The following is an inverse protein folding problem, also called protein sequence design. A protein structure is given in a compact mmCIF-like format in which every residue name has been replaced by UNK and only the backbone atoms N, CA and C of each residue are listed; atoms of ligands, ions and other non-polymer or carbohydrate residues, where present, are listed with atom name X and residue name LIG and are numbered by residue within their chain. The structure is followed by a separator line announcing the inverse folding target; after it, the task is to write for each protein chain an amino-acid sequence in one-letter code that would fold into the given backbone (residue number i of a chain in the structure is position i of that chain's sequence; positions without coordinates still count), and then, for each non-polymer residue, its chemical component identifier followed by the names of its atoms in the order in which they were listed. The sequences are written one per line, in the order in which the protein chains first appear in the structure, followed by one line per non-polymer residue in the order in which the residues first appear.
data_IF_828537124327
#
_entry.id   IF_828537124327
#
_cell.length_a   1.000
_cell.length_b   1.000
_cell.length_c   1.000
_cell.angle_alpha   90.00
_cell.angle_beta   90.00
_cell.angle_gamma   90.00
#
_symmetry.space_group_name_H-M   'P 1'
#
loop_
_entity.id
_entity.type
_entity.pdbx_description
1 polymer ?
#
# COMPACT_ATOMS: atom_id res chain seq x y z
N UNK A 1 46.61 -29.02 7.16
CA UNK A 1 45.57 -29.05 8.39
C UNK A 1 45.31 -28.50 9.36
N UNK A 2 46.28 -27.81 9.98
CA UNK A 2 45.46 -26.94 10.77
C UNK A 2 44.87 -25.71 10.77
N UNK A 3 45.36 -24.91 9.57
CA UNK A 3 44.96 -24.01 9.49
C UNK A 3 43.35 -24.16 8.92
N UNK A 4 43.25 -25.18 8.21
CA UNK A 4 41.67 -25.28 7.48
C UNK A 4 40.82 -25.25 8.57
N UNK A 5 41.24 -26.35 9.81
CA UNK A 5 40.32 -26.82 10.81
C UNK A 5 40.03 -25.29 11.66
N UNK A 6 41.17 -24.51 12.16
CA UNK A 6 40.80 -23.26 12.65
C UNK A 6 39.51 -22.28 11.62
N UNK A 7 40.11 -22.11 10.36
CA UNK A 7 39.32 -21.33 9.47
C UNK A 7 37.59 -21.74 9.66
N UNK A 8 37.57 -23.46 9.44
CA UNK A 8 36.09 -23.83 9.48
C UNK A 8 35.84 -23.85 11.10
N UNK A 9 36.54 -23.59 12.32
CA UNK A 9 36.03 -23.59 13.52
C UNK A 9 35.10 -21.66 13.44
N UNK A 10 36.08 -20.88 12.59
CA UNK A 10 35.79 -19.31 12.71
C UNK A 10 34.60 -18.95 12.34
N UNK A 11 34.12 -20.01 10.86
CA UNK A 11 32.99 -19.66 10.33
C UNK A 11 32.10 -20.21 11.20
N UNK A 12 31.88 -21.50 11.49
CA UNK A 12 31.18 -22.13 12.26
C UNK A 12 30.77 -21.39 13.47
N UNK A 13 31.30 -20.75 13.91
CA UNK A 13 31.04 -19.12 15.34
C UNK A 13 30.69 -18.40 15.16
N UNK A 14 31.02 -17.88 13.71
CA UNK A 14 30.18 -17.42 12.85
C UNK A 14 29.06 -17.34 12.44
N UNK A 15 28.30 -18.18 12.02
CA UNK A 15 27.41 -18.53 11.65
C UNK A 15 26.32 -18.87 12.82
N UNK A 16 26.94 -19.35 14.05
CA UNK A 16 26.29 -19.95 15.56
C UNK A 16 25.61 -18.34 16.17
N UNK A 17 26.87 -17.54 16.14
CA UNK A 17 26.33 -15.98 16.47
C UNK A 17 25.19 -15.44 15.35
N UNK A 18 25.53 -15.27 14.21
CA UNK A 18 24.68 -15.07 13.29
C UNK A 18 22.64 -15.69 13.89
N UNK A 19 23.11 -17.06 13.83
CA UNK A 19 21.80 -17.61 14.10
C UNK A 19 21.48 -17.38 15.23
N UNK A 20 22.08 -17.31 16.38
CA UNK A 20 21.86 -16.71 17.34
C UNK A 20 21.51 -15.58 17.51
N UNK A 21 21.52 -14.47 16.89
CA UNK A 21 21.17 -13.06 16.30
C UNK A 21 19.74 -12.86 16.05
N UNK A 22 19.31 -14.22 15.18
CA UNK A 22 18.30 -14.01 14.34
C UNK A 22 16.78 -14.66 15.48
N UNK A 23 17.08 -15.83 16.14
CA UNK A 23 16.53 -16.03 17.20
C UNK A 23 16.31 -15.30 18.04
N UNK A 24 16.84 -14.48 18.51
CA UNK A 24 16.65 -13.26 19.77
C UNK A 24 15.89 -12.45 18.93
N UNK A 25 16.07 -11.84 17.76
CA UNK A 25 15.49 -10.58 16.51
C UNK A 25 13.73 -11.48 16.71
N UNK A 26 13.75 -12.78 16.15
CA UNK A 26 12.51 -13.47 16.14
C UNK A 26 11.44 -13.65 17.15
N UNK A 27 12.24 -14.08 18.58
CA UNK A 27 11.84 -13.75 19.51
C UNK A 27 11.23 -12.52 20.15
N UNK A 28 12.21 -11.43 19.93
CA UNK A 28 11.87 -9.80 20.34
C UNK A 28 10.49 -9.57 19.32
N UNK A 29 10.65 -9.80 18.20
CA UNK A 29 9.32 -9.17 17.09
C UNK A 29 8.05 -9.77 18.11
N UNK A 30 8.01 -11.17 18.25
CA UNK A 30 6.92 -11.60 18.66
C UNK A 30 6.88 -11.53 20.24
N UNK A 31 7.24 -10.62 20.93
CA UNK A 31 7.01 -10.65 22.24
C UNK A 31 5.83 -9.76 22.49
N UNK A 32 5.03 -9.70 23.35
CA UNK A 32 3.20 -8.82 23.63
C UNK A 32 3.91 -7.30 23.68
N UNK A 33 2.87 -6.81 22.75
CA UNK A 33 2.89 -5.01 23.02
C UNK A 33 1.51 -4.85 23.60
N UNK A 34 2.27 -4.21 25.18
CA UNK A 34 0.81 -3.64 25.69
C UNK A 34 -0.23 -2.51 25.79
N UNK A 35 1.20 -1.83 24.89
CA UNK A 35 0.60 -0.35 24.02
C UNK A 35 0.23 -0.52 23.14
N UNK A 36 -1.33 0.60 22.59
CA UNK A 36 -1.84 0.25 21.45
C UNK A 36 -1.68 1.90 20.89
N UNK A 37 -1.90 2.23 19.97
CA UNK A 37 -2.25 3.82 19.22
C UNK A 37 -3.55 3.12 18.94
N UNK A 38 -4.47 3.30 19.98
CA UNK A 38 -6.16 3.39 19.77
C UNK A 38 -6.65 4.91 18.80
N UNK A 39 -5.80 5.89 18.94
CA UNK A 39 -5.77 6.92 17.98
C UNK A 39 -5.28 6.89 16.94
N UNK A 40 -4.77 6.00 16.44
CA UNK A 40 -4.53 5.86 15.08
C UNK A 40 -5.87 6.11 13.64
N UNK A 41 -5.47 7.08 12.90
CA UNK A 41 -6.75 7.55 12.00
C UNK A 41 -6.51 5.90 10.78
N UNK A 42 -8.02 5.75 11.12
CA UNK A 42 -7.67 4.84 10.09
C UNK A 42 -8.55 5.54 8.35
N UNK A 43 -7.58 5.09 7.59
CA UNK A 43 -8.06 5.38 6.10
C UNK A 43 -8.48 4.49 5.48
N UNK A 44 -8.63 4.42 3.47
CA UNK A 44 -8.68 3.13 2.62
C UNK A 44 -8.25 3.85 1.95
N UNK A 45 -7.64 2.38 0.97
CA UNK A 45 -7.29 2.83 -0.92
C UNK A 45 -8.53 2.48 -1.22
N UNK A 46 -9.14 3.11 -2.40
CA UNK A 46 -9.94 2.89 -3.21
C UNK A 46 -9.46 2.75 -5.15
N UNK A 47 -10.20 1.83 -5.40
CA UNK A 47 -9.23 1.37 -6.85
C UNK A 47 -10.70 1.27 -7.50
N UNK A 48 -11.22 2.02 -8.10
CA UNK A 48 -12.31 2.14 -9.69
C UNK A 48 -11.94 0.95 -10.23
N UNK A 49 -10.94 0.78 -10.68
CA UNK A 49 -10.41 -0.11 -11.89
C UNK A 49 -10.67 -1.98 -11.18
N UNK A 50 -10.49 -1.90 -9.87
CA UNK A 50 -11.11 -2.85 -9.29
C UNK A 50 -12.41 -3.24 -9.09
N UNK A 51 -13.02 -2.37 -8.51
CA UNK A 51 -14.43 -2.64 -7.88
C UNK A 51 -15.40 -2.53 -9.17
N UNK A 52 -14.76 -2.16 -10.68
CA UNK A 52 -15.04 -2.27 -12.02
C UNK A 52 -15.09 -3.97 -12.42
N UNK A 53 -13.73 -4.19 -12.45
CA UNK A 53 -13.24 -5.61 -12.66
C UNK A 53 -14.17 -6.78 -11.82
N UNK A 54 -14.71 -6.32 -10.78
CA UNK A 54 -15.21 -7.28 -9.85
C UNK A 54 -16.67 -7.50 -10.13
N UNK A 55 -17.00 -6.63 -11.18
CA UNK A 55 -18.82 -6.35 -11.77
C UNK A 55 -19.43 -5.09 -10.42
N UNK A 56 -19.13 -4.81 -9.54
CA UNK A 56 -19.94 -3.76 -8.71
C UNK A 56 -19.85 -2.20 -9.28
N UNK A 57 -20.54 -2.08 -8.81
CA UNK A 57 -20.45 -0.24 -9.67
C UNK A 57 -19.52 -0.01 -8.18
N UNK A 58 -18.58 1.20 -9.45
CA UNK A 58 -17.75 1.33 -8.55
C UNK A 58 -18.18 2.86 -8.02
N UNK A 59 -18.88 3.63 -8.78
CA UNK A 59 -19.89 4.58 -8.07
C UNK A 59 -20.40 4.77 -6.87
N UNK A 60 -21.50 3.70 -6.84
CA UNK A 60 -21.86 2.97 -5.97
C UNK A 60 -21.51 2.79 -4.89
N UNK A 61 -20.30 1.96 -4.86
CA UNK A 61 -19.18 1.56 -4.23
C UNK A 61 -18.95 2.49 -3.05
N UNK A 62 -18.05 3.76 -3.99
CA UNK A 62 -17.46 4.75 -3.31
C UNK A 62 -18.76 6.08 -2.43
N UNK A 63 -19.33 5.67 -3.36
CA UNK A 63 -20.62 6.78 -2.14
C UNK A 63 -20.78 6.14 -1.26
N UNK A 64 -20.94 4.73 -0.85
CA UNK A 64 -21.27 4.00 0.23
C UNK A 64 -20.22 3.35 0.89
N UNK A 65 -18.98 3.76 0.70
CA UNK A 65 -17.71 4.00 1.91
C UNK A 65 -18.08 5.25 2.16
N UNK A 66 -18.38 6.38 1.74
CA UNK A 66 -18.02 7.40 2.50
C UNK A 66 -19.61 8.16 2.59
N UNK A 67 -20.31 7.48 2.83
CA UNK A 67 -21.70 7.48 3.27
C UNK A 67 -22.11 6.84 4.47
N UNK A 68 -21.93 5.44 4.50
CA UNK A 68 -22.22 4.23 5.33
C UNK A 68 -21.09 4.22 6.32
N UNK A 69 -20.17 4.08 5.43
CA UNK A 69 -18.38 3.60 6.28
C UNK A 69 -18.10 4.67 6.87
N UNK A 70 -18.50 5.76 6.62
CA UNK A 70 -18.27 7.43 7.33
C UNK A 70 -16.63 7.70 6.94
N UNK A 71 -15.96 6.69 6.30
CA UNK A 71 -14.73 7.01 5.80
C UNK A 71 -14.22 8.05 5.18
N UNK A 72 -13.23 8.99 5.57
CA UNK A 72 -12.72 10.05 5.15
C UNK A 72 -11.10 11.01 4.62
N UNK A 73 -10.52 9.37 5.52
CA UNK A 73 -9.41 9.47 5.08
C UNK A 73 -8.94 8.49 3.95
N UNK A 74 -8.86 9.11 2.56
CA UNK A 74 -8.93 8.15 1.11
C UNK A 74 -7.62 8.29 0.74
N UNK A 75 -7.15 6.80 0.04
CA UNK A 75 -5.57 6.82 -1.03
C UNK A 75 -6.46 6.23 -2.46
N UNK A 76 -6.28 7.13 -3.40
CA UNK A 76 -6.47 7.07 -4.79
C UNK A 76 -5.40 6.99 -5.78
N UNK A 77 -5.55 5.55 -6.34
CA UNK A 77 -4.35 6.19 -7.47
C UNK A 77 -4.69 6.60 -8.76
N UNK A 78 -4.38 7.48 -9.57
CA UNK A 78 -4.41 7.07 -10.49
C UNK A 78 -4.15 6.34 -11.68
N UNK A 79 -4.90 5.99 -12.82
CA UNK A 79 -4.31 5.00 -13.07
C UNK A 79 -4.04 5.20 -15.28
N UNK A 80 -2.61 5.72 -15.23
CA UNK A 80 -2.41 5.71 -16.13
C UNK A 80 -2.79 5.08 -17.66
N UNK A 81 -2.96 3.99 -18.07
CA UNK A 81 -3.22 3.43 -18.98
C UNK A 81 -5.43 3.70 -19.01
N UNK A 82 -5.52 3.93 -17.86
CA UNK A 82 -7.24 4.70 -18.28
C UNK A 82 -6.66 5.97 -18.68
N UNK A 83 -6.01 7.06 -17.88
CA UNK A 83 -6.47 8.50 -18.17
C UNK A 83 -5.84 8.89 -19.01
N UNK A 84 -4.92 7.66 -19.80
CA UNK A 84 -4.06 8.29 -20.89
C UNK A 84 -4.20 7.28 -21.68
N UNK A 85 -5.39 6.39 -22.34
CA UNK A 85 -6.00 5.44 -22.74
C UNK A 85 -4.79 5.68 -24.17
N UNK A 86 -4.81 6.83 -25.23
CA UNK A 86 -4.15 7.02 -26.17
C UNK A 86 -3.49 8.10 -25.65
N UNK A 87 -2.28 8.11 -26.58
CA UNK A 87 -1.70 9.30 -26.22
C UNK A 87 -1.56 10.39 -26.73
N UNK A 88 -1.28 11.41 -25.90
CA UNK A 88 -1.90 12.73 -25.57
C UNK A 88 -3.44 13.11 -25.34
N UNK A 89 -4.02 12.07 -25.16
CA UNK A 89 -5.52 11.85 -24.58
C UNK A 89 -5.74 11.66 -23.45
N UNK A 90 -6.33 13.04 -22.66
CA UNK A 90 -6.38 12.75 -21.43
C UNK A 90 -7.94 12.73 -21.08
N UNK A 91 -7.90 11.46 -20.37
CA UNK A 91 -9.63 11.32 -19.67
C UNK A 91 -9.40 11.13 -17.80
N UNK A 92 -10.17 12.25 -17.53
CA UNK A 92 -9.76 12.46 -16.03
C UNK A 92 -11.01 12.43 -15.41
N UNK A 93 -11.68 12.55 -15.86
CA UNK A 93 -13.37 12.76 -15.44
C UNK A 93 -13.43 11.29 -14.42
N UNK A 94 -13.23 10.49 -14.12
CA UNK A 94 -13.29 9.39 -12.88
C UNK A 94 -13.06 9.82 -12.03
N UNK A 95 -11.28 10.36 -11.84
CA UNK A 95 -10.50 11.03 -10.75
C UNK A 95 -11.22 12.55 -10.38
N UNK A 96 -11.73 13.31 -10.95
CA UNK A 96 -12.40 14.79 -10.92
C UNK A 96 -13.77 14.06 -10.17
N UNK A 97 -14.99 12.99 -10.67
CA UNK A 97 -15.59 13.06 -10.08
C UNK A 97 -15.30 11.97 -8.42
N UNK A 98 -14.53 11.43 -7.89
CA UNK A 98 -14.01 10.75 -6.98
C UNK A 98 -13.52 12.30 -6.17
N UNK A 99 -13.14 13.08 -6.69
CA UNK A 99 -12.98 13.96 -6.01
C UNK A 99 -13.30 14.84 -5.77
N UNK A 100 -14.22 15.58 -6.19
CA UNK A 100 -15.57 16.11 -6.18
C UNK A 100 -16.71 15.20 -4.81
N UNK A 101 -16.62 13.86 -5.07
CA UNK A 101 -17.76 13.02 -3.76
C UNK A 101 -16.71 13.18 -2.40
N UNK A 102 -15.27 13.15 -2.45
CA UNK A 102 -14.43 13.39 -1.13
C UNK A 102 -14.58 14.93 -0.34
N UNK A 103 -14.79 15.41 -1.55
CA UNK A 103 -14.93 17.09 -0.89
C UNK A 103 -15.67 17.23 -0.20
N UNK A 104 -17.49 16.87 -1.09
CA UNK A 104 -18.57 17.32 -0.71
C UNK A 104 -19.03 16.28 0.96
N UNK A 105 -17.89 15.77 1.45
CA UNK A 105 -17.81 15.21 2.71
C UNK A 105 -16.70 15.49 3.45
N UNK A 106 -16.10 16.33 3.29
CA UNK A 106 -14.79 16.42 4.23
C UNK A 106 -13.79 15.96 3.79
N UNK A 107 -13.74 14.87 3.22
CA UNK A 107 -12.67 13.53 2.86
C UNK A 107 -11.42 14.28 2.53
N UNK A 108 -10.13 13.77 3.21
CA UNK A 108 -8.85 14.09 2.83
C UNK A 108 -8.09 12.98 1.35
N UNK A 109 -7.83 13.35 0.60
CA UNK A 109 -7.26 12.37 -0.22
C UNK A 109 -5.03 12.40 -0.24
N UNK A 110 -5.19 10.99 -0.25
CA UNK A 110 -3.73 10.84 -1.26
C UNK A 110 -4.08 10.84 -2.45
N UNK A 111 -3.56 11.24 -3.28
CA UNK A 111 -2.96 11.04 -4.47
C UNK A 111 -1.88 10.37 -5.32
N UNK A 112 -2.14 8.80 -5.52
CA UNK A 112 -1.13 7.96 -5.66
C UNK A 112 -1.06 8.23 -7.14
N UNK A 113 0.10 8.73 -8.13
CA UNK A 113 0.51 9.24 -9.24
C UNK A 113 1.96 8.26 -9.89
N UNK A 114 1.86 7.81 -10.98
CA UNK A 114 3.01 7.03 -11.39
C UNK A 114 2.62 5.83 -12.45
N UNK A 115 3.75 5.27 -13.03
CA UNK A 115 3.25 4.00 -13.59
C UNK A 115 3.16 2.98 -12.62
N UNK A 116 3.62 2.49 -11.64
CA UNK A 116 3.43 1.62 -10.53
C UNK A 116 2.34 2.34 -10.16
N UNK A 117 1.26 2.25 -9.50
CA UNK A 117 0.19 2.35 -8.53
C UNK A 117 -0.70 1.65 -7.85
N UNK A 118 -1.26 1.54 -6.91
CA UNK A 118 -2.40 0.40 -5.98
C UNK A 118 -2.80 -0.39 -7.17
N UNK A 119 -3.05 -1.77 -7.26
CA UNK A 119 -4.09 -2.87 -7.66
C UNK A 119 -3.21 -3.50 -9.16
N UNK A 120 -3.57 -4.72 -8.88
CA UNK A 120 -2.85 -5.62 -10.76
C UNK A 120 -3.70 -5.25 -11.19
N UNK A 121 -2.51 -5.15 -12.37
CA UNK A 121 -0.81 -5.77 -12.77
C UNK A 121 0.13 -4.91 -11.97
N UNK A 122 -0.29 -4.15 -11.13
CA UNK A 122 0.79 -2.96 -9.83
C UNK A 122 1.51 -1.92 -10.84
N UNK A 123 1.70 -2.22 -12.21
CA UNK A 123 2.08 -0.68 -13.45
C UNK A 123 1.14 -0.70 -14.41
N UNK A 124 0.14 0.09 -14.29
CA UNK A 124 -0.45 0.61 -14.87
C UNK A 124 -0.53 1.28 -16.22
N UNK A 125 0.55 0.97 -17.36
CA UNK A 125 1.23 1.44 -18.25
C UNK A 125 0.38 1.54 -19.51
N UNK A 126 -0.11 2.14 -20.26
CA UNK A 126 -0.45 2.10 -21.40
C UNK A 126 -0.07 1.40 -22.50
N UNK A 127 -0.68 0.33 -23.52
CA UNK A 127 0.51 -0.31 -24.28
C UNK A 127 1.21 0.58 -25.08
N UNK A 128 0.34 2.12 -26.04
CA UNK A 128 1.01 2.71 -26.80
C UNK A 128 2.56 3.01 -26.22
N UNK A 129 3.00 3.52 -24.13
CA UNK A 129 3.91 3.76 -24.15
C UNK A 129 4.78 2.60 -24.06
N UNK A 130 4.36 1.27 -24.18
CA UNK A 130 5.62 0.40 -24.08
C UNK A 130 6.65 -0.11 -25.03
N UNK A 131 6.40 0.75 -26.54
CA UNK A 131 7.45 1.31 -27.18
C UNK A 131 8.82 0.37 -27.58
N UNK A 132 9.40 1.28 -26.34
CA UNK A 132 10.79 1.68 -25.85
C UNK A 132 10.91 1.69 -24.17
N UNK A 133 11.51 1.25 -23.56
CA UNK A 133 12.35 2.27 -22.59
C UNK A 133 12.27 3.73 -22.37
N UNK A 134 12.92 4.15 -23.28
CA UNK A 134 13.18 5.64 -23.18
C UNK A 134 11.89 6.32 -23.74
N UNK A 135 10.65 6.00 -24.60
CA UNK A 135 9.64 6.28 -24.78
C UNK A 135 8.43 6.34 -23.48
N UNK A 136 8.74 5.10 -22.94
CA UNK A 136 8.10 5.04 -21.57
C UNK A 136 8.21 6.42 -20.26
N UNK A 137 9.51 6.13 -19.96
CA UNK A 137 10.29 7.21 -19.43
C UNK A 137 10.07 8.74 -19.28
N UNK A 138 9.70 8.96 -20.60
CA UNK A 138 9.64 9.95 -20.72
C UNK A 138 8.10 10.77 -21.15
N UNK A 139 7.32 10.20 -21.68
CA UNK A 139 5.80 9.97 -21.41
C UNK A 139 5.13 9.98 -19.80
N UNK A 140 5.85 8.65 -19.12
CA UNK A 140 6.11 8.63 -17.64
C UNK A 140 5.98 10.19 -17.16
N UNK A 141 6.89 10.77 -17.31
CA UNK A 141 7.60 12.17 -16.63
C UNK A 141 6.14 13.07 -17.58
N UNK A 142 5.98 13.08 -18.35
CA UNK A 142 4.76 13.90 -18.91
C UNK A 142 3.24 13.39 -18.17
N UNK A 143 3.08 12.31 -18.15
CA UNK A 143 1.83 11.97 -17.46
C UNK A 143 1.80 12.37 -15.72
N UNK A 144 3.00 12.10 -15.13
CA UNK A 144 2.88 12.34 -13.91
C UNK A 144 2.73 14.20 -13.75
N UNK A 145 3.84 15.28 -14.42
CA UNK A 145 3.44 16.25 -15.06
C UNK A 145 2.21 16.63 -15.06
N UNK A 146 1.68 16.35 -16.39
CA UNK A 146 0.53 16.63 -16.43
C UNK A 146 -0.73 16.60 -15.30
N UNK A 147 -0.70 15.16 -14.62
CA UNK A 147 -1.33 15.05 -13.32
C UNK A 147 -1.41 15.90 -12.43
N UNK A 148 0.12 16.57 -12.03
CA UNK A 148 0.52 16.74 -11.01
C UNK A 148 -0.19 18.60 -10.89
N UNK A 149 0.33 18.96 -12.39
CA UNK A 149 -0.07 20.21 -12.58
C UNK A 149 -2.02 20.62 -12.95
N UNK A 150 -2.54 19.52 -13.41
CA UNK A 150 -4.06 19.66 -13.26
C UNK A 150 -4.74 19.67 -11.54
N UNK A 151 -3.83 19.09 -10.78
CA UNK A 151 -4.85 18.90 -9.53
C UNK A 151 -4.07 19.39 -8.12
N UNK A 152 -2.57 20.23 -8.50
CA UNK A 152 -1.85 20.79 -7.64
C UNK A 152 -2.98 22.03 -6.58
N UNK A 153 -3.88 22.62 -7.45
CA UNK A 153 -5.22 23.48 -6.85
C UNK A 153 -6.23 22.54 -5.98
N UNK A 154 -6.42 21.81 -5.73
CA UNK A 154 -7.76 20.72 -5.28
C UNK A 154 -7.19 20.57 -3.96
N UNK A 155 -7.56 21.29 -2.71
CA UNK A 155 -7.52 21.21 -1.31
C UNK A 155 -8.07 19.95 -1.02
N UNK A 156 -8.57 19.08 -1.75
CA UNK A 156 -9.04 17.62 -1.20
C UNK A 156 -7.46 16.46 -1.20
N UNK A 157 -6.26 17.57 -1.74
CA UNK A 157 -5.55 16.49 -1.85
C UNK A 157 -5.04 16.76 -0.57
N UNK A 158 -4.36 16.27 0.10
CA UNK A 158 -3.69 16.17 1.40
C UNK A 158 -1.81 16.31 0.78
N UNK A 159 -1.84 15.29 0.18
CA UNK A 159 -0.23 14.23 -0.01
C UNK A 159 -0.08 13.90 -1.59
N UNK A 160 0.74 13.94 -2.04
CA UNK A 160 0.97 13.12 -3.41
C UNK A 160 1.90 12.01 -2.93
N UNK A 161 1.08 10.87 -3.31
CA UNK A 161 2.12 9.77 -3.25
C UNK A 161 2.66 9.09 -4.67
N UNK A 162 3.64 9.08 -4.49
CA UNK A 162 4.90 9.03 -6.17
C UNK A 162 5.76 7.38 -6.21
N UNK A 163 4.85 6.30 -7.26
CA UNK A 163 4.78 5.00 -7.35
C UNK A 163 4.40 4.59 -6.25
N UNK A 164 4.23 3.39 -5.98
CA UNK A 164 3.90 2.35 -5.24
C UNK A 164 4.88 1.27 -5.48
N UNK A 165 5.54 1.27 -3.88
CA UNK A 165 6.58 -0.03 -3.71
C UNK A 165 8.27 -0.08 -4.49
N UNK A 166 8.56 1.36 -5.65
CA UNK A 166 9.76 1.79 -6.74
C UNK A 166 10.34 0.97 -6.62
N UNK A 167 11.13 0.03 -5.35
CA UNK A 167 12.22 -0.95 -5.28
C UNK A 167 11.59 -2.50 -5.46
N UNK A 168 10.30 -2.61 -4.83
CA UNK A 168 10.10 -4.00 -4.85
C UNK A 168 10.01 -3.99 -6.29
N UNK A 169 10.26 -5.76 -6.69
CA UNK A 169 10.09 -6.03 -7.64
C UNK A 169 9.26 -6.84 -8.22
N UNK A 170 7.71 -6.71 -8.59
CA UNK A 170 6.25 -7.81 -7.78
C UNK A 170 5.36 -6.62 -8.77
N UNK A 171 4.62 -7.81 -9.36
CA UNK A 171 3.28 -7.48 -10.41
C UNK A 171 4.26 -7.51 -12.40
N UNK A 172 3.87 -7.07 -13.01
CA UNK A 172 3.84 -6.61 -14.54
C UNK A 172 4.67 -5.62 -14.57
N UNK A 173 5.73 -5.45 -14.24
CA UNK A 173 6.50 -3.90 -14.58
C UNK A 173 7.68 -4.17 -14.63
N UNK A 174 8.62 -2.89 -15.74
CA UNK A 174 9.68 -2.96 -15.36
C UNK A 174 10.19 -2.81 -14.36
N UNK A 175 12.04 -3.19 -14.29
CA UNK A 175 12.75 -2.95 -13.48
C UNK A 175 12.50 -1.81 -12.85
N UNK A 176 13.16 -1.84 -11.56
CA UNK A 176 13.40 -0.89 -10.48
C UNK A 176 14.33 0.38 -11.43
N UNK A 177 13.95 1.94 -10.92
CA UNK A 177 15.12 2.65 -11.77
C UNK A 177 15.14 3.89 -10.69
N UNK A 178 15.76 3.51 -9.80
CA UNK A 178 15.84 5.02 -8.76
C UNK A 178 16.05 6.70 -9.02
N UNK A 179 16.91 6.88 -10.49
CA UNK A 179 17.25 7.79 -10.94
C UNK A 179 15.94 8.04 -11.75
N UNK A 180 15.41 7.18 -12.25
CA UNK A 180 13.55 7.76 -12.57
C UNK A 180 12.61 8.29 -11.72
N UNK A 181 12.50 7.74 -10.79
CA UNK A 181 12.15 8.03 -9.27
C UNK A 181 12.40 9.46 -8.87
N UNK A 182 13.71 9.72 -8.76
CA UNK A 182 14.52 10.46 -8.38
C UNK A 182 14.37 12.14 -9.42
N UNK A 183 13.69 11.84 -10.35
CA UNK A 183 13.24 12.60 -11.87
C UNK A 183 12.05 13.22 -11.31
N UNK A 184 11.05 12.23 -11.15
CA UNK A 184 9.54 12.68 -10.79
C UNK A 184 9.25 13.48 -9.46
N UNK A 185 10.41 12.47 -8.48
CA UNK A 185 9.86 13.51 -7.07
C UNK A 185 10.26 15.15 -7.54
N UNK A 186 11.25 15.23 -7.94
CA UNK A 186 11.74 16.68 -8.58
C UNK A 186 11.16 17.68 -8.76
N UNK A 187 10.10 16.57 -9.94
CA UNK A 187 9.53 17.20 -10.66
C UNK A 187 8.27 17.28 -9.64
N UNK A 188 7.49 16.60 -9.22
CA UNK A 188 6.61 16.97 -8.20
C UNK A 188 7.05 18.33 -7.35
N UNK A 189 7.88 17.95 -6.58
CA UNK A 189 8.16 19.10 -5.67
C UNK A 189 8.01 20.67 -6.46
N UNK A 190 9.01 20.59 -8.15
CA UNK A 190 8.11 21.97 -8.21
C UNK A 190 7.37 22.17 -8.99
N UNK A 191 6.52 21.78 -9.37
CA UNK A 191 4.99 22.25 -9.65
C UNK A 191 4.34 22.25 -8.10
N UNK A 192 4.11 21.43 -7.23
CA UNK A 192 3.84 21.70 -6.04
C UNK A 192 4.89 21.75 -4.71
N UNK A 193 5.28 22.60 -4.34
CA UNK A 193 5.82 23.16 -3.16
C UNK A 193 5.32 23.34 -1.56
N UNK A 194 4.10 22.77 -1.74
CA UNK A 194 2.71 22.88 -0.70
C UNK A 194 2.51 21.27 0.17
N UNK A 195 2.50 20.19 -0.50
CA UNK A 195 2.00 18.91 0.01
C UNK A 195 3.26 18.53 0.12
N UNK A 196 3.14 17.05 1.14
CA UNK A 196 4.09 16.66 1.40
C UNK A 196 4.26 15.23 0.00
N UNK A 197 5.19 14.84 -0.27
CA UNK A 197 5.06 13.61 -1.10
C UNK A 197 5.46 12.05 0.15
N UNK A 198 4.59 11.34 -0.63
CA UNK A 198 4.87 10.20 -0.06
C UNK A 198 5.47 8.76 -0.62
N UNK A 199 6.71 8.10 -0.48
CA UNK A 199 7.11 7.14 -1.25
C UNK A 199 6.75 6.11 -0.35
N UNK A 200 6.57 4.66 -0.64
CA UNK A 200 6.03 3.47 -0.17
C UNK A 200 6.80 2.74 -0.29
N UNK A 201 7.21 1.56 0.43
CA UNK A 201 7.69 0.43 0.67
C UNK A 201 7.19 -1.21 0.91
N UNK A 202 7.61 -2.04 0.45
CA UNK A 202 7.17 -3.19 1.29
C UNK A 202 8.03 -3.94 2.63
N UNK A 203 6.71 -3.85 3.40
CA UNK A 203 6.52 -4.16 5.43
C UNK A 203 7.16 -5.74 5.09
N UNK A 204 7.20 -6.60 4.64
CA UNK A 204 7.88 -8.40 4.84
C UNK A 204 9.28 -8.08 4.20
N UNK A 205 9.27 -7.60 3.10
CA UNK A 205 10.60 -7.26 2.28
C UNK A 205 11.26 -6.86 1.94
N UNK A 206 11.35 -5.63 2.35
CA UNK A 206 12.41 -4.53 2.29
C UNK A 206 13.20 -4.08 3.64
N UNK A 207 14.05 -3.38 3.45
CA UNK A 207 14.80 -2.56 4.94
C UNK A 207 14.41 -1.59 4.80
N UNK A 208 13.41 -0.71 4.22
CA UNK A 208 12.83 0.49 3.77
C UNK A 208 13.96 1.53 3.53
N UNK A 209 15.03 1.65 3.81
CA UNK A 209 16.19 2.88 3.80
C UNK A 209 16.38 3.73 2.33
N UNK A 210 15.77 2.81 1.34
CA UNK A 210 15.93 3.31 0.17
C UNK A 210 15.16 4.32 -0.37
N UNK A 211 13.74 4.13 0.27
CA UNK A 211 12.56 4.17 0.04
C UNK A 211 11.77 5.91 0.65
N UNK A 212 12.19 5.55 2.14
CA UNK A 212 12.16 6.13 3.70
C UNK A 212 13.46 7.81 3.18
N UNK A 213 14.31 6.83 2.54
CA UNK A 213 15.43 8.66 2.41
C UNK A 213 15.05 9.78 1.06
N UNK A 214 13.97 9.35 0.12
CA UNK A 214 12.95 9.52 -0.46
C UNK A 214 11.97 10.54 -0.30
N UNK A 215 11.47 10.25 0.76
CA UNK A 215 10.42 10.70 1.11
C UNK A 215 10.11 11.49 1.94
N UNK A 216 9.11 12.53 2.12
CA UNK A 216 8.36 13.42 3.11
C UNK A 216 7.69 12.93 4.34
N UNK A 217 7.24 11.80 3.85
CA UNK A 217 6.43 10.84 4.46
C UNK A 217 6.33 9.18 3.98
N UNK A 218 7.09 8.61 4.79
CA UNK A 218 7.38 7.13 4.24
C UNK A 218 6.12 5.83 4.77
N UNK A 219 5.31 5.45 3.76
CA UNK A 219 4.62 4.45 3.64
C UNK A 219 4.83 2.75 3.36
N UNK A 220 4.69 2.24 4.56
CA UNK A 220 4.83 0.70 4.36
C UNK A 220 3.38 0.18 4.36
N UNK A 221 3.37 -0.87 3.52
CA UNK A 221 2.29 -2.37 3.67
C UNK A 221 2.72 -3.43 4.57
N UNK A 222 1.79 -3.52 5.22
CA UNK A 222 1.72 -4.86 6.16
C UNK A 222 0.39 -5.85 5.64
N UNK A 223 1.03 -6.73 5.36
CA UNK A 223 0.18 -8.47 5.29
C UNK A 223 0.63 -9.43 5.60
N UNK A 224 -0.50 -10.00 6.35
CA UNK A 224 -0.45 -11.19 7.62
C UNK A 224 -0.54 -12.42 6.98
N UNK A 225 -1.75 -12.67 6.24
CA UNK A 225 -1.86 -14.05 5.65
C UNK A 225 -2.11 -14.35 4.28
N UNK A 226 -1.02 -14.67 3.33
CA UNK A 226 -0.40 -14.95 1.92
C UNK A 226 -0.93 -16.23 1.38
N UNK A 227 -1.13 -16.42 0.10
CA UNK A 227 -1.04 -17.45 -0.45
C UNK A 227 0.30 -17.51 -1.36
N UNK A 228 0.86 -18.40 -1.33
CA UNK A 228 2.21 -19.19 -2.15
C UNK A 228 2.17 -19.92 -2.88
N UNK A 229 2.29 -20.20 -4.36
CA UNK A 229 2.79 -20.98 -4.81
C UNK A 229 3.62 -21.86 -4.55
N UNK A 230 3.13 -23.46 -4.20
CA UNK A 230 3.84 -24.39 -3.51
C UNK A 230 4.00 -24.49 -2.43
N UNK A 231 3.43 -23.75 -1.52
CA UNK A 231 3.54 -24.04 -0.18
C UNK A 231 2.24 -23.58 -0.11
N UNK A 232 1.00 -23.05 -0.41
CA UNK A 232 -0.68 -22.75 -0.08
C UNK A 232 -0.65 -21.42 0.99
N UNK A 233 -1.95 -21.51 1.82
CA UNK A 233 -1.55 -20.50 3.05
C UNK A 233 -0.19 -20.37 4.29
N UNK A 234 -0.17 -19.14 4.31
CA UNK A 234 0.57 -18.79 5.77
C UNK A 234 0.50 -17.05 6.00
N UNK A 235 0.72 -17.32 7.23
CA UNK A 235 0.98 -16.33 8.67
C UNK A 235 2.16 -15.72 8.32
N UNK A 236 2.25 -14.73 8.48
CA UNK A 236 3.87 -14.07 8.41
C UNK A 236 4.15 -13.94 9.79
N UNK A 237 5.17 -14.90 10.12
CA UNK A 237 5.85 -14.81 11.69
C UNK A 237 5.80 -14.06 12.28
N UNK A 238 6.01 -12.91 12.15
CA UNK A 238 6.49 -11.27 12.59
C UNK A 238 5.43 -10.62 13.71
N UNK A 239 5.81 -10.43 14.87
CA UNK A 239 5.08 -9.22 15.68
C UNK A 239 5.24 -7.72 15.04
N UNK A 240 4.57 -7.21 15.94
CA UNK A 240 4.43 -5.78 15.54
C UNK A 240 5.59 -4.96 15.64
N UNK A 241 6.76 -5.31 16.62
CA UNK A 241 8.21 -5.13 16.70
C UNK A 241 8.95 -4.97 16.02
N UNK A 242 8.67 -5.55 14.48
CA UNK A 242 9.33 -5.96 13.60
C UNK A 242 9.21 -4.91 12.57
N UNK A 243 8.18 -4.08 12.59
CA UNK A 243 7.87 -2.80 11.98
C UNK A 243 8.67 -1.48 12.60
N UNK A 244 8.52 -1.63 14.46
CA UNK A 244 9.06 -0.83 14.91
C UNK A 244 10.61 -1.10 15.10
N UNK A 245 11.36 -1.94 14.23
CA UNK A 245 12.54 -1.79 14.63
C UNK A 245 13.31 -1.27 13.18
N UNK A 246 12.48 -1.90 11.87
CA UNK A 246 12.43 -1.17 10.70
C UNK A 246 12.27 0.01 10.79
N UNK A 247 11.27 0.58 11.71
CA UNK A 247 10.98 2.66 12.01
C UNK A 247 12.44 3.18 12.38
N UNK A 248 12.93 2.00 13.17
CA UNK A 248 14.14 2.61 13.63
C UNK A 248 15.48 2.82 13.02
N UNK A 249 15.48 1.49 12.27
CA UNK A 249 16.65 1.82 11.40
C UNK A 249 16.52 2.81 9.89
N UNK A 250 15.57 3.44 9.50
CA UNK A 250 15.26 4.23 8.87
C UNK A 250 15.29 5.36 9.20
N UNK A 251 14.77 5.60 10.77
CA UNK A 251 15.19 6.72 11.51
C UNK A 251 16.68 7.19 11.39
N UNK A 252 17.49 6.22 11.87
CA UNK A 252 19.16 6.16 12.00
C UNK A 252 19.65 6.35 10.65
N UNK A 253 19.09 6.02 9.52
CA UNK A 253 19.59 5.91 8.00
C UNK A 253 19.28 5.84 7.49
N UNK A 254 17.91 6.65 7.17
CA UNK A 254 17.20 7.80 6.32
C UNK A 254 16.96 9.01 6.63
N UNK A 255 16.87 9.36 7.97
CA UNK A 255 16.21 10.35 8.69
C UNK A 255 14.97 10.74 8.59
N UNK A 256 14.26 9.56 8.80
CA UNK A 256 12.86 9.52 8.46
C UNK A 256 11.76 9.61 9.55
N UNK A 257 11.24 10.48 9.99
CA UNK A 257 10.34 10.07 11.27
C UNK A 257 8.93 10.29 10.74
N UNK A 258 8.37 10.43 9.69
CA UNK A 258 6.60 10.13 9.60
C UNK A 258 6.69 9.33 8.81
N UNK A 259 6.50 8.07 9.35
CA UNK A 259 6.12 6.75 8.99
C UNK A 259 4.43 6.29 9.42
N UNK A 260 3.74 5.75 8.01
CA UNK A 260 2.15 5.41 8.38
C UNK A 260 2.32 4.05 7.42
N UNK A 261 0.91 3.03 8.04
CA UNK A 261 0.64 2.10 7.22
C UNK A 261 0.09 2.49 5.93
N UNK A 262 0.47 2.38 4.41
CA UNK A 262 -0.37 2.87 3.63
C UNK A 262 -0.80 1.72 2.86
N UNK A 263 -0.86 0.89 3.27
CA UNK A 263 -1.39 -0.55 2.70
C UNK A 263 -1.73 -2.04 3.87
N UNK A 264 -2.45 -1.89 4.85
CA UNK A 264 -3.08 -2.86 5.61
C UNK A 264 -4.09 -3.55 4.84
N UNK A 265 -3.19 -4.71 4.73
CA UNK A 265 -4.09 -6.10 4.20
C UNK A 265 -5.71 -6.52 4.96
N UNK A 266 -6.61 -5.93 4.12
CA UNK A 266 -7.99 -6.18 4.48
C UNK A 266 -8.93 -6.58 3.21
N UNK A 267 -8.12 -7.43 2.45
CA UNK A 267 -8.40 -8.30 1.32
C UNK A 267 -8.06 -9.69 1.58
N UNK A 268 -8.86 -10.48 0.91
CA UNK A 268 -7.91 -11.96 0.37
C UNK A 268 -6.81 -11.87 -0.30
N UNK A 269 -5.90 -12.80 -0.49
CA UNK A 269 -4.62 -13.30 -0.93
C UNK A 269 -5.00 -14.20 -1.40
N UNK A 270 -5.68 -14.87 -2.50
CA UNK A 270 -5.60 -16.43 -2.55
C UNK A 270 -4.68 -16.70 -3.97
N UNK A 271 -4.76 -18.10 -4.44
CA UNK A 271 -4.25 -18.24 -5.45
C UNK A 271 -5.19 -17.40 -7.19
N UNK A 272 -4.73 -16.91 -7.68
CA UNK A 272 -5.52 -16.19 -8.37
C UNK A 272 -6.01 -14.83 -8.53
N UNK A 273 -6.98 -14.44 -9.29
CA UNK A 273 -8.25 -13.66 -8.68
C UNK A 273 -8.94 -14.06 -7.47
N UNK A 274 -9.22 -12.54 -6.62
CA UNK A 274 -9.85 -12.74 -5.35
C UNK A 274 -11.33 -13.28 -5.59
N UNK A 275 -12.19 -12.51 -6.58
CA UNK A 275 -13.36 -12.93 -6.85
C UNK A 275 -13.77 -14.48 -7.75
N UNK A 276 -12.40 -15.05 -8.33
CA UNK A 276 -12.72 -15.86 -8.78
C UNK A 276 -12.48 -17.39 -8.21
N UNK A 277 -11.99 -17.34 -7.26
CA UNK A 277 -12.04 -18.15 -5.89
C UNK A 277 -13.50 -18.64 -5.28
N UNK A 278 -13.59 -19.66 -4.51
CA UNK A 278 -14.71 -19.63 -3.95
C UNK A 278 -14.58 -18.87 -2.73
N UNK A 279 -15.76 -18.29 -1.52
CA UNK A 279 -15.78 -17.69 -0.83
C UNK A 279 -15.22 -18.38 0.23
N UNK A 280 -15.27 -19.76 0.44
CA UNK A 280 -14.48 -20.28 1.83
C UNK A 280 -13.27 -20.57 1.17
N UNK A 281 -12.36 -20.11 0.29
CA UNK A 281 -10.92 -19.98 0.00
C UNK A 281 -10.84 -18.70 0.29
N UNK A 282 -11.47 -17.86 -0.10
CA UNK A 282 -11.26 -16.44 0.31
C UNK A 282 -11.24 -15.95 1.67
N UNK A 283 -11.99 -16.66 2.53
CA UNK A 283 -12.19 -16.53 4.00
C UNK A 283 -10.95 -16.94 5.00
N UNK A 284 -10.60 -17.72 3.99
CA UNK A 284 -9.21 -18.26 4.78
C UNK A 284 -7.81 -17.37 4.79
N UNK A 285 -7.56 -16.49 3.92
CA UNK A 285 -7.12 -15.64 4.09
C UNK A 285 -7.44 -13.46 4.83
N UNK A 286 -8.64 -13.68 4.67
CA UNK A 286 -9.68 -12.95 4.98
C UNK A 286 -11.13 -13.03 5.52
N UNK A 287 -11.23 -12.23 6.70
CA UNK A 287 -12.67 -12.38 7.01
C UNK A 287 -13.18 -11.57 8.01
N UNK A 288 -14.07 -11.52 8.58
CA UNK A 288 -14.20 -10.22 9.89
C UNK A 288 -13.48 -10.20 11.19
N UNK A 289 -12.73 -11.52 11.49
CA UNK A 289 -12.38 -11.83 12.57
C UNK A 289 -10.71 -11.87 12.40
N UNK A 290 -9.97 -12.15 11.13
CA UNK A 290 -8.72 -11.32 10.34
C UNK A 290 -9.01 -9.97 10.45
N UNK A 291 -9.91 -9.14 9.88
CA UNK A 291 -9.79 -7.49 9.60
C UNK A 291 -9.65 -7.26 11.01
N UNK A 292 -10.59 -7.46 12.18
CA UNK A 292 -10.11 -6.88 13.32
C UNK A 292 -8.84 -6.99 14.18
N UNK A 293 -8.42 -8.25 14.43
CA UNK A 293 -7.04 -8.11 14.06
C UNK A 293 -5.96 -7.49 13.71
N UNK A 294 -6.04 -7.55 12.39
CA UNK A 294 -5.19 -6.65 11.55
C UNK A 294 -5.06 -5.04 11.82
N UNK A 295 -6.02 -4.84 12.25
CA UNK A 295 -6.39 -3.52 12.69
C UNK A 295 -6.02 -2.93 13.90
N UNK A 296 -5.51 -4.25 15.08
CA UNK A 296 -5.46 -4.46 16.19
C UNK A 296 -4.10 -4.28 15.93
N UNK A 297 -3.09 -5.28 15.36
CA UNK A 297 -2.56 -5.73 14.77
C UNK A 297 -1.43 -3.98 14.32
N UNK A 298 -1.89 -3.58 13.87
CA UNK A 298 -1.63 -2.08 12.97
C UNK A 298 -1.18 -1.15 14.02
N UNK A 299 -2.28 -1.45 14.91
CA UNK A 299 -2.52 0.11 16.23
C UNK A 299 -1.18 -0.02 16.77
N UNK A 300 -1.07 -1.69 17.43
CA UNK A 300 0.13 -1.79 17.73
C UNK A 300 1.46 -1.79 17.93
N UNK A 301 1.75 -1.88 16.15
CA UNK A 301 3.20 -0.99 15.80
C UNK A 301 2.95 0.48 15.60
N UNK A 302 1.96 1.22 15.86
CA UNK A 302 1.74 2.36 16.85
C UNK A 302 2.19 3.84 15.56
N UNK A 303 2.17 3.55 14.54
CA UNK A 303 2.15 4.31 13.82
C UNK A 303 0.94 5.11 13.64
N UNK A 304 0.76 6.63 13.15
CA UNK A 304 -0.56 7.82 13.61
C UNK A 304 -1.51 7.71 12.07
N UNK A 305 -1.37 6.74 11.12
CA UNK A 305 -2.65 6.46 10.17
C UNK A 305 -2.47 5.31 9.74
N UNK A 306 -3.71 4.71 9.30
CA UNK A 306 -3.64 3.13 9.05
C UNK A 306 -4.19 3.26 7.81
N UNK A 307 -4.11 3.06 6.60
CA UNK A 307 -4.58 2.72 4.95
C UNK A 307 -5.14 0.96 4.70
N UNK A 308 -6.61 0.68 4.97
CA UNK A 308 -6.59 -0.49 4.58
C UNK A 308 -6.52 -0.28 3.15
N UNK A 309 -6.86 -1.85 2.64
CA UNK A 309 -7.01 -1.89 1.13
C UNK A 309 -8.21 -3.29 0.73
N UNK A 310 -8.89 -3.00 0.72
CA UNK A 310 -10.56 -4.14 0.57
C UNK A 310 -11.78 -3.80 0.47
N UNK A 311 -11.74 -2.82 0.38
CA UNK A 311 -13.39 -1.94 0.75
C UNK A 311 -14.09 -2.65 -0.36
N UNK A 312 -13.49 -2.61 -1.83
CA UNK A 312 -14.07 -2.88 -2.76
C UNK A 312 -14.91 -4.80 -2.53
N UNK A 313 -13.84 -5.14 -2.68
CA UNK A 313 -14.51 -7.00 -2.35
C UNK A 313 -15.44 -6.77 -0.89
N UNK A 314 -15.59 -5.87 0.32
CA UNK A 314 -16.49 -5.94 1.52
C UNK A 314 -17.63 -5.56 0.78
N UNK A 315 -17.27 -4.39 -0.39
CA UNK A 315 -18.82 -4.08 -0.85
C UNK A 315 -19.26 -5.20 -1.83
N UNK A 316 -18.69 -6.33 -2.89
CA UNK A 316 -18.83 -7.08 -3.40
C UNK A 316 -19.65 -8.25 -2.47
N UNK A 317 -19.23 -8.73 -1.69
CA UNK A 317 -19.66 -9.42 -0.39
C UNK A 317 -20.89 -9.05 -0.42
N UNK A 318 -21.27 -7.80 -0.15
CA UNK A 318 -22.20 -7.52 0.85
C UNK A 318 -23.55 -7.18 -0.21
N UNK A 319 -22.69 -7.34 -1.55
CA UNK A 319 -24.12 -6.82 -2.60
C UNK A 319 -24.62 -7.85 -3.52
N UNK A 320 -23.46 -8.70 -3.80
CA UNK A 320 -23.76 -9.96 -5.03
C UNK A 320 -23.53 -10.94 -4.13
N UNK A 321 -23.11 -11.07 -2.84
CA UNK A 321 -22.60 -12.76 -2.25
C UNK A 321 -23.58 -12.68 -0.99
N UNK A 322 -24.38 -11.78 -0.75
CA UNK A 322 -25.20 -12.04 0.34
C UNK A 322 -24.43 -11.85 1.74
N UNK A 323 -23.05 -11.60 1.92
CA UNK A 323 -22.16 -11.71 2.89
C UNK A 323 -21.61 -10.16 3.72
N UNK A 324 -23.18 -9.38 4.39
CA UNK A 324 -22.21 -8.78 5.24
C UNK A 324 -21.36 -8.17 5.88
N UNK A 325 -21.02 -8.91 6.36
CA UNK A 325 -20.38 -9.30 7.97
C UNK A 325 -19.06 -8.76 7.92
N UNK A 326 -18.06 -8.26 6.86
CA UNK A 326 -17.31 -7.77 6.61
C UNK A 326 -17.45 -5.86 6.96
N UNK A 327 -18.91 -5.95 6.02
CA UNK A 327 -18.93 -4.39 5.66
C UNK A 327 -19.62 -3.84 7.21
N UNK A 328 -20.18 -4.27 8.04
CA UNK A 328 -20.44 -4.11 9.49
C UNK A 328 -19.35 -4.37 10.22
N UNK A 329 -18.50 -4.95 10.02
CA UNK A 329 -16.99 -5.06 10.59
C UNK A 329 -16.16 -3.91 10.69
N UNK A 330 -16.23 -3.37 9.42
CA UNK A 330 -15.68 -1.89 8.29
C UNK A 330 -16.40 -0.67 9.37
N UNK A 331 -17.89 -0.75 9.43
CA UNK A 331 -18.81 0.30 10.11
C UNK A 331 -18.10 0.32 11.22
N UNK A 332 -18.15 -0.74 12.15
CA UNK A 332 -17.58 -0.81 13.76
C UNK A 332 -16.10 -0.18 13.53
N UNK A 333 -15.53 -0.85 13.01
CA UNK A 333 -13.74 -0.13 13.03
C UNK A 333 -13.93 1.41 12.78
N UNK A 334 -14.22 2.09 11.87
CA UNK A 334 -14.33 3.40 11.24
C UNK A 334 -15.31 4.35 12.28
N UNK A 335 -16.52 3.63 13.20
CA UNK A 335 -17.36 4.21 13.73
C UNK A 335 -16.56 4.81 15.16
N UNK A 336 -15.52 3.37 15.90
CA UNK A 336 -15.01 4.16 17.10
C UNK A 336 -13.88 4.90 17.17
N UNK A 337 -13.39 5.34 15.90
CA UNK A 337 -12.34 6.01 15.20
C UNK A 337 -12.81 7.07 14.84
N UNK A 338 -13.84 7.61 15.35
CA UNK A 338 -14.43 8.61 14.52
C UNK A 338 -14.78 9.61 15.79
N UNK A 339 -14.67 9.21 17.08
CA UNK A 339 -14.86 10.04 18.21
C UNK A 339 -13.55 10.71 18.84
#
# INVERSE_FOLDING_TARGET
MGTFRKVAKFLAMTLAVIAGLVILLFAYFNLPIKNTNQDAKLGITFSNKYASSIGVDWRENYIAMLDDLKIRKIRIPVYWDLVESKKGEYDFSEVDWQLQEAKKRNAEIILAVGQKTPRWPECNIPEWAMESPEIRKSNLLKFVNVTVERYKNESVIKNWQIENEPFLRFGICPAPDGSLLDSELAMVRRIDKTRKIIVTDSGELSLWVQAARRADIFGTTMYRTIWKEGIGYFEYPVGPRFFQFKNMLIKIFAGQDETIVIELQAEPWIGGSTTDGLLNEQFKSMNPGQLRDNVDYAQKVGFPEIYLWGVEWWYWLKTTQNHPELWDTARELYGTSSI
#
